data_IF_773514163833
#
_entry.id   IF_773514163833
#
_cell.length_a   1.000
_cell.length_b   1.000
_cell.length_c   1.000
_cell.angle_alpha   90.00
_cell.angle_beta   90.00
_cell.angle_gamma   90.00
#
_symmetry.space_group_name_H-M   'P 1'
#
loop_
_entity.id
_entity.type
_entity.pdbx_description
1 polymer ?
#
# COMPACT_ATOMS: atom_id res chain seq x y z
N UNK A 1 37.21 -16.45 -24.43
CA UNK A 1 36.97 -17.80 -25.59
C UNK A 1 37.14 -19.38 -24.89
N UNK A 2 36.55 -20.02 -24.46
CA UNK A 2 35.25 -19.92 -24.39
C UNK A 2 34.33 -21.63 -23.63
N UNK A 3 33.57 -21.75 -22.88
CA UNK A 3 32.27 -20.65 -22.12
C UNK A 3 31.90 -21.52 -21.49
N UNK A 4 30.59 -20.71 -20.84
CA UNK A 4 29.74 -21.20 -20.16
C UNK A 4 29.41 -22.58 -19.37
N UNK A 5 29.09 -22.05 -18.07
CA UNK A 5 28.96 -23.47 -16.67
C UNK A 5 27.95 -22.72 -15.68
N UNK A 6 26.87 -21.72 -16.32
CA UNK A 6 25.90 -20.99 -15.37
C UNK A 6 24.67 -21.09 -15.42
N UNK A 7 24.00 -22.23 -16.38
CA UNK A 7 22.39 -22.29 -15.78
C UNK A 7 22.32 -23.71 -15.70
N UNK A 8 22.87 -24.35 -15.19
CA UNK A 8 22.44 -25.33 -14.67
C UNK A 8 22.14 -25.23 -13.02
N UNK A 9 21.50 -24.56 -12.78
CA UNK A 9 21.23 -24.22 -11.11
C UNK A 9 19.52 -23.53 -11.73
N UNK A 10 18.93 -23.67 -12.61
CA UNK A 10 17.56 -23.67 -12.57
C UNK A 10 16.40 -24.47 -11.73
N UNK A 11 16.08 -25.13 -11.20
CA UNK A 11 14.90 -25.69 -10.97
C UNK A 11 13.92 -26.02 -12.02
N UNK A 12 13.44 -27.07 -12.59
CA UNK A 12 11.89 -27.13 -13.56
C UNK A 12 11.33 -26.17 -12.82
N UNK A 13 10.63 -25.47 -13.77
CA UNK A 13 9.26 -24.89 -13.31
C UNK A 13 8.10 -25.26 -13.28
N UNK A 14 8.01 -26.77 -12.97
CA UNK A 14 6.87 -26.89 -11.80
C UNK A 14 5.78 -26.29 -11.14
N UNK A 15 5.69 -25.01 -11.91
CA UNK A 15 4.64 -24.15 -11.22
C UNK A 15 3.41 -24.81 -11.22
N UNK A 16 3.72 -25.75 -10.37
CA UNK A 16 2.35 -26.05 -9.93
C UNK A 16 1.49 -25.01 -8.84
N UNK A 17 -0.27 -25.19 -9.50
CA UNK A 17 -1.06 -24.14 -8.74
C UNK A 17 -1.31 -24.62 -7.68
N UNK A 18 -0.07 -24.42 -7.22
CA UNK A 18 -0.60 -23.98 -5.04
C UNK A 18 -1.69 -22.76 -5.44
N UNK A 19 -2.84 -23.90 -4.46
CA UNK A 19 -4.25 -23.49 -4.50
C UNK A 19 -4.16 -22.04 -3.92
N UNK A 20 -4.37 -21.36 -4.65
CA UNK A 20 -4.99 -19.71 -4.63
C UNK A 20 -5.62 -19.47 -3.03
N UNK A 21 -4.72 -19.81 -1.89
CA UNK A 21 -4.98 -20.24 -0.73
C UNK A 21 -5.84 -18.46 -0.19
N UNK A 22 -7.55 -18.80 -0.05
CA UNK A 22 -8.52 -17.85 0.21
C UNK A 22 -8.23 -16.53 0.84
N UNK A 23 -8.00 -15.85 -0.86
CA UNK A 23 -7.44 -14.33 -0.22
C UNK A 23 -8.34 -13.82 0.47
N UNK A 24 -8.17 -13.81 1.94
CA UNK A 24 -8.85 -12.51 2.71
C UNK A 24 -9.63 -11.86 1.71
N UNK A 25 -10.63 -11.30 1.77
CA UNK A 25 -11.23 -10.16 0.56
C UNK A 25 -10.57 -8.35 1.74
N UNK A 26 -9.83 -8.44 1.08
CA UNK A 26 -9.10 -7.09 1.53
C UNK A 26 -9.89 -6.07 2.12
N UNK A 27 -9.88 -5.08 2.97
CA UNK A 27 -11.34 -4.58 3.78
C UNK A 27 -10.29 -2.95 3.04
N UNK A 28 -10.33 -3.08 1.71
CA UNK A 28 -9.82 -1.58 1.30
C UNK A 28 -10.17 -0.42 1.51
N UNK A 29 -11.69 -0.46 1.88
CA UNK A 29 -11.86 1.06 2.98
C UNK A 29 -11.34 1.45 3.84
N UNK A 30 -10.78 0.29 4.99
CA UNK A 30 -10.25 0.07 5.79
C UNK A 30 -8.96 0.52 5.74
N UNK A 31 -8.30 -0.88 4.74
CA UNK A 31 -6.77 -0.36 4.81
C UNK A 31 -6.33 1.04 4.12
N UNK A 32 -7.39 1.92 3.13
CA UNK A 32 -7.10 2.89 2.95
C UNK A 32 -7.24 4.28 3.88
N UNK A 33 -8.07 4.22 4.81
CA UNK A 33 -8.74 4.59 5.84
C UNK A 33 -7.08 4.73 7.07
N UNK A 34 -6.68 3.57 6.89
CA UNK A 34 -5.01 3.34 7.92
C UNK A 34 -4.10 4.07 7.25
N UNK A 35 -3.60 3.72 6.05
CA UNK A 35 -2.99 4.61 4.89
C UNK A 35 -2.85 6.06 4.81
N UNK A 36 -4.12 6.74 4.61
CA UNK A 36 -4.16 7.89 5.02
C UNK A 36 -4.19 8.40 6.45
N UNK A 37 -4.34 7.55 7.45
CA UNK A 37 -4.27 8.29 8.76
C UNK A 37 -2.34 8.46 9.31
N UNK A 38 -1.33 7.24 8.71
CA UNK A 38 -0.13 7.16 8.76
C UNK A 38 0.47 8.12 7.70
N UNK A 39 0.39 8.62 6.35
CA UNK A 39 0.45 9.05 6.00
C UNK A 39 0.40 10.99 6.54
N UNK A 40 -0.30 10.91 7.17
CA UNK A 40 -1.02 12.47 7.72
C UNK A 40 -0.14 12.54 9.05
N UNK A 41 0.17 11.62 9.53
CA UNK A 41 1.19 11.91 10.85
C UNK A 41 2.53 11.89 10.30
N UNK A 42 2.64 11.41 8.89
CA UNK A 42 4.38 12.34 8.52
C UNK A 42 4.34 12.98 7.87
N UNK A 43 3.31 13.65 7.15
CA UNK A 43 3.46 14.81 6.65
C UNK A 43 3.06 16.14 8.03
N UNK A 44 2.72 15.66 8.98
CA UNK A 44 2.27 16.74 10.28
C UNK A 44 3.73 16.75 11.00
N UNK A 45 4.23 15.91 11.46
CA UNK A 45 5.34 15.76 11.85
C UNK A 45 7.11 16.09 11.27
N UNK A 46 6.64 16.05 9.11
CA UNK A 46 7.37 16.78 8.94
C UNK A 46 7.07 17.76 7.84
N UNK A 47 7.23 18.68 8.01
CA UNK A 47 7.10 20.19 7.45
C UNK A 47 8.02 20.42 6.21
N UNK A 48 9.05 19.81 6.56
CA UNK A 48 9.83 20.01 4.72
C UNK A 48 9.52 18.94 3.68
N UNK A 49 8.92 17.34 4.44
CA UNK A 49 8.15 16.55 3.41
C UNK A 49 7.01 17.11 2.69
N UNK A 50 6.31 17.60 3.85
CA UNK A 50 4.91 18.35 3.48
C UNK A 50 5.45 19.34 1.97
N UNK A 51 5.98 20.22 2.08
CA UNK A 51 6.55 21.35 1.49
C UNK A 51 7.06 20.28 -0.01
N UNK A 52 8.01 19.83 0.23
CA UNK A 52 8.66 19.31 -0.95
C UNK A 52 7.66 18.33 -1.74
N UNK A 53 6.10 18.01 -1.41
CA UNK A 53 5.04 17.06 -1.85
C UNK A 53 4.29 18.26 -2.25
N UNK A 54 4.07 19.56 -2.09
CA UNK A 54 3.39 20.36 -2.56
C UNK A 54 2.38 20.59 -1.64
N UNK A 55 2.18 19.63 -0.57
CA UNK A 55 0.95 19.72 0.24
C UNK A 55 0.44 21.04 1.18
N UNK A 56 -0.78 20.94 1.70
CA UNK A 56 -1.16 21.91 2.41
C UNK A 56 -1.66 21.61 3.46
N UNK A 57 -1.99 22.76 4.24
CA UNK A 57 -2.76 21.99 5.88
C UNK A 57 -4.29 21.59 5.21
N UNK A 58 -4.53 22.58 4.46
CA UNK A 58 -6.15 22.09 3.70
C UNK A 58 -6.10 20.88 2.87
N UNK A 59 -4.94 20.54 2.32
CA UNK A 59 -5.31 19.56 1.57
C UNK A 59 -5.10 18.25 3.30
N UNK A 60 -4.00 18.29 3.91
CA UNK A 60 -4.30 17.31 4.92
C UNK A 60 -5.54 17.09 5.39
N UNK A 61 -6.68 18.17 5.59
CA UNK A 61 -7.77 18.38 6.15
C UNK A 61 -8.69 17.81 5.37
N UNK A 62 -8.05 17.73 4.14
CA UNK A 62 -9.64 17.15 2.88
C UNK A 62 -9.01 15.87 2.92
N UNK A 63 -7.92 15.47 3.17
CA UNK A 63 -7.44 13.84 3.01
C UNK A 63 -8.35 13.43 4.63
N UNK A 64 -8.03 14.01 5.40
CA UNK A 64 -8.94 13.40 6.93
C UNK A 64 -10.19 13.30 6.93
N UNK A 65 -10.93 14.10 5.97
CA UNK A 65 -12.48 13.64 5.67
C UNK A 65 -12.92 13.23 5.31
N UNK A 66 -11.63 12.56 4.24
CA UNK A 66 -11.61 11.28 3.28
C UNK A 66 -11.39 10.01 3.86
N UNK A 67 -10.87 10.17 5.03
CA UNK A 67 -10.49 8.73 5.78
C UNK A 67 -11.95 9.00 6.76
N UNK A 68 -12.40 9.74 7.35
CA UNK A 68 -14.06 9.75 8.04
C UNK A 68 -14.42 9.07 7.36
N UNK A 69 -14.93 9.61 5.91
CA UNK A 69 -15.60 8.70 5.02
C UNK A 69 -15.88 7.25 4.86
N UNK A 70 -14.31 6.88 4.36
CA UNK A 70 -13.99 5.73 4.45
C UNK A 70 -14.35 4.86 5.85
N UNK A 71 -13.97 5.37 6.59
CA UNK A 71 -14.19 4.46 8.16
C UNK A 71 -15.45 4.33 8.42
N UNK A 72 -16.60 5.11 8.02
CA UNK A 72 -17.77 5.22 8.25
C UNK A 72 -18.60 4.35 7.17
N UNK A 73 -18.17 4.42 5.95
CA UNK A 73 -18.44 2.93 4.65
C UNK A 73 -17.63 1.54 5.67
N UNK A 74 -16.82 1.73 6.03
CA UNK A 74 -16.22 0.26 6.84
C UNK A 74 -17.27 -0.15 8.06
N UNK A 75 -17.60 0.87 8.83
CA UNK A 75 -18.43 0.49 10.24
C UNK A 75 -19.99 -0.19 10.05
N UNK A 76 -20.00 -0.04 8.12
CA UNK A 76 -21.80 -0.43 7.98
C UNK A 76 -21.64 -1.41 7.51
N UNK A 77 -20.17 -2.23 6.98
CA UNK A 77 -20.07 -3.63 5.92
C UNK A 77 -20.31 -4.70 6.85
#
# INVERSE_FOLDING_TARGET
>A
MESTKLLDLLPPATGTMASLGKYHKANGPATAALLIQIAAEMLETSPALRRRMGITLSDLAAADKVRKELARKTAVA
#
